data_IF_900242328528
#
_entry.id   IF_900242328528
#
_cell.length_a   1.000
_cell.length_b   1.000
_cell.length_c   1.000
_cell.angle_alpha   90.00
_cell.angle_beta   90.00
_cell.angle_gamma   90.00
#
_symmetry.space_group_name_H-M   'P 1'
#
loop_
_entity.id
_entity.type
_entity.pdbx_description
1 polymer ?
#
# COMPACT_ATOMS: atom_id res chain seq x y z
N UNK A 1 8.62 1.11 0.54
CA UNK A 1 10.22 1.30 -0.11
C UNK A 1 11.51 1.44 0.66
N UNK A 2 12.12 1.03 0.74
CA UNK A 2 13.38 1.30 1.37
C UNK A 2 14.50 1.93 0.45
N UNK A 3 15.42 2.65 1.25
CA UNK A 3 16.29 3.74 0.86
C UNK A 3 16.20 4.05 -0.81
N UNK A 4 14.96 4.77 -0.75
CA UNK A 4 14.55 5.75 -1.62
C UNK A 4 15.11 7.14 -1.94
N UNK A 5 15.88 7.45 -2.87
CA UNK A 5 16.76 8.43 -3.56
C UNK A 5 15.90 9.79 -2.64
N UNK A 6 16.36 10.97 -2.37
CA UNK A 6 15.38 12.07 -2.48
C UNK A 6 16.60 13.36 -2.66
N UNK A 7 15.62 14.18 -3.36
CA UNK A 7 16.54 15.34 -3.83
C UNK A 7 15.98 16.16 -3.30
N UNK A 8 17.13 17.21 -2.47
CA UNK A 8 16.57 18.99 -1.98
C UNK A 8 16.75 19.48 -3.10
N UNK A 9 15.83 20.54 -3.57
CA UNK A 9 16.24 21.77 -4.29
C UNK A 9 15.85 23.18 -4.01
N UNK A 10 16.54 23.68 -3.24
CA UNK A 10 16.82 24.56 -2.38
C UNK A 10 17.20 26.07 -3.51
N UNK A 11 16.56 27.13 -3.10
CA UNK A 11 16.58 28.28 -4.14
C UNK A 11 17.23 29.46 -3.19
N UNK A 12 17.76 30.74 -3.50
CA UNK A 12 18.09 31.84 -2.13
C UNK A 12 17.20 32.68 -3.12
N UNK A 13 16.56 33.88 -2.33
CA UNK A 13 15.57 34.86 -2.64
C UNK A 13 16.03 36.18 -2.55
N UNK A 14 15.14 37.30 -2.92
CA UNK A 14 15.73 38.70 -1.90
C UNK A 14 17.05 39.27 -3.00
N UNK A 15 17.00 40.59 -2.26
CA UNK A 15 18.25 41.92 -3.15
C UNK A 15 19.78 41.26 -2.86
N UNK A 16 19.94 40.50 -1.78
CA UNK A 16 21.20 40.09 -1.49
C UNK A 16 21.12 38.46 -1.71
N UNK A 17 20.54 38.06 -2.31
CA UNK A 17 20.94 36.24 -2.66
C UNK A 17 22.16 36.08 -3.40
N UNK A 18 23.02 36.97 -4.06
CA UNK A 18 23.62 36.98 -4.84
C UNK A 18 25.11 36.82 -4.11
N UNK A 19 24.75 37.14 -2.46
CA UNK A 19 25.68 37.44 -1.55
C UNK A 19 25.93 36.17 -0.70
N UNK A 20 25.36 35.19 -1.18
CA UNK A 20 25.04 33.69 -0.24
C UNK A 20 25.33 32.88 -1.20
N UNK A 21 25.61 31.73 -0.65
CA UNK A 21 25.59 30.60 -1.58
C UNK A 21 25.17 29.36 -0.89
N UNK A 22 24.41 28.68 -1.48
CA UNK A 22 23.92 27.21 -0.59
C UNK A 22 24.45 26.45 -0.88
N UNK A 23 25.00 25.24 -0.32
CA UNK A 23 24.97 23.77 -0.53
C UNK A 23 23.76 23.03 -0.62
N UNK A 24 23.91 22.21 -1.10
CA UNK A 24 22.86 20.90 -1.30
C UNK A 24 23.16 19.83 -0.06
N UNK A 25 22.33 19.42 0.79
CA UNK A 25 22.59 18.16 1.25
C UNK A 25 22.53 16.69 0.24
N UNK A 26 23.92 16.17 0.32
CA UNK A 26 24.06 14.82 -0.39
C UNK A 26 23.14 13.64 0.11
N UNK A 27 23.32 12.29 -0.51
CA UNK A 27 23.18 11.20 -0.06
C UNK A 27 21.39 11.42 0.69
N UNK A 28 20.92 12.07 0.51
CA UNK A 28 19.66 11.95 1.49
C UNK A 28 18.58 10.67 0.84
N UNK A 29 18.39 9.78 1.93
CA UNK A 29 17.14 8.96 1.82
C UNK A 29 16.25 8.89 2.64
N UNK A 30 14.96 8.17 2.30
CA UNK A 30 14.17 7.89 2.97
C UNK A 30 13.26 6.24 2.66
N UNK A 31 12.58 5.77 4.10
CA UNK A 31 12.35 4.91 3.77
C UNK A 31 10.84 5.30 3.82
N UNK A 32 9.62 4.46 3.02
CA UNK A 32 8.48 4.56 3.18
C UNK A 32 7.80 2.90 3.91
N UNK A 33 7.85 3.04 5.13
CA UNK A 33 6.91 1.68 5.89
C UNK A 33 5.57 1.37 5.55
N UNK A 34 5.76 0.17 4.69
CA UNK A 34 4.46 -0.74 4.29
C UNK A 34 2.92 -0.38 5.38
N UNK A 35 1.84 0.25 4.85
CA UNK A 35 0.88 -0.19 5.52
C UNK A 35 0.69 -1.71 6.17
N UNK A 36 -0.01 -2.22 6.68
CA UNK A 36 -0.10 -3.82 7.31
C UNK A 36 -1.93 -3.48 6.35
N UNK A 37 -2.16 -4.75 5.50
CA UNK A 37 -3.13 -5.28 5.50
C UNK A 37 -3.94 -6.76 6.11
N UNK A 38 -4.93 -6.48 6.56
CA UNK A 38 -5.34 -7.80 6.75
C UNK A 38 -7.16 -7.86 6.27
N UNK A 39 -7.10 -9.29 6.37
CA UNK A 39 -8.64 -9.96 5.82
C UNK A 39 -9.51 -9.99 6.97
N UNK A 40 -10.29 -9.55 7.46
CA UNK A 40 -11.72 -9.26 8.51
C UNK A 40 -12.68 -9.94 8.13
N UNK A 41 -13.79 -10.49 9.01
CA UNK A 41 -14.97 -11.39 8.93
C UNK A 41 -15.05 -11.88 7.23
N UNK A 42 -14.08 -13.22 7.54
CA UNK A 42 -14.16 -14.08 6.73
C UNK A 42 -15.20 -15.34 7.19
N UNK A 43 -16.00 -15.37 6.34
CA UNK A 43 -16.92 -16.77 6.04
C UNK A 43 -16.82 -17.48 4.75
N UNK A 44 -17.39 -19.03 5.30
CA UNK A 44 -17.84 -19.84 4.36
C UNK A 44 -19.03 -19.95 4.24
N UNK A 45 -19.76 -20.07 3.30
CA UNK A 45 -21.28 -20.52 2.91
C UNK A 45 -21.38 -21.81 2.84
N UNK A 46 -22.77 -22.44 3.79
CA UNK A 46 -22.99 -23.54 3.69
C UNK A 46 -23.52 -23.64 1.86
N UNK A 47 -23.31 -24.84 1.12
CA UNK A 47 -23.69 -25.05 0.29
C UNK A 47 -24.80 -26.60 -0.12
N UNK A 48 -25.53 -26.22 -0.76
CA UNK A 48 -26.38 -28.09 -1.13
C UNK A 48 -25.08 -28.96 -1.76
N UNK A 49 -25.52 -29.86 -1.72
CA UNK A 49 -24.33 -31.01 -2.84
C UNK A 49 -24.77 -30.79 -3.83
N UNK A 50 -23.66 -30.34 -5.01
CA UNK A 50 -23.69 -30.48 -6.34
C UNK A 50 -22.62 -31.31 -6.90
N UNK A 51 -21.66 -31.89 -6.46
CA UNK A 51 -21.09 -32.62 -7.14
C UNK A 51 -19.60 -32.02 -7.38
N UNK A 52 -19.81 -30.38 -6.59
CA UNK A 52 -18.73 -29.73 -6.63
C UNK A 52 -17.78 -29.56 -5.26
N UNK A 53 -16.06 -29.19 -5.54
CA UNK A 53 -15.84 -28.86 -3.72
C UNK A 53 -15.65 -27.26 -3.80
N UNK A 54 -16.46 -26.36 -4.77
CA UNK A 54 -16.06 -25.18 -5.04
C UNK A 54 -16.70 -24.46 -3.58
N UNK A 55 -16.28 -23.76 -3.03
CA UNK A 55 -16.60 -23.26 -1.86
C UNK A 55 -16.94 -21.32 -1.92
N UNK A 56 -17.63 -20.65 -1.50
CA UNK A 56 -18.17 -19.12 -1.34
C UNK A 56 -17.68 -18.54 -0.10
N UNK A 57 -16.79 -17.95 -0.46
CA UNK A 57 -16.21 -17.34 0.88
C UNK A 57 -16.62 -15.51 0.26
N UNK A 58 -16.87 -15.18 1.85
CA UNK A 58 -16.35 -13.40 2.10
C UNK A 58 -15.28 -13.05 3.12
N UNK A 59 -15.05 -11.51 2.61
CA UNK A 59 -14.31 -10.89 3.55
C UNK A 59 -13.87 -9.33 3.64
N UNK A 60 -13.01 -8.76 4.18
CA UNK A 60 -13.03 -7.27 4.20
C UNK A 60 -11.77 -6.93 3.93
N UNK A 61 -11.14 -6.30 3.27
CA UNK A 61 -9.39 -6.04 3.63
C UNK A 61 -9.75 -4.65 4.51
N UNK A 62 -8.74 -4.41 5.74
CA UNK A 62 -8.90 -3.49 6.72
C UNK A 62 -7.40 -3.00 6.74
N UNK A 63 -7.11 -1.49 6.09
CA UNK A 63 -6.15 -1.11 6.04
C UNK A 63 -5.47 -0.47 4.68
N UNK A 64 -6.70 -0.62 3.71
CA UNK A 64 -6.39 0.08 2.38
C UNK A 64 -6.33 1.18 2.72
N UNK A 65 -5.21 2.23 2.10
CA UNK A 65 -5.60 4.02 2.00
C UNK A 65 -6.85 4.22 0.98
N UNK A 66 -7.23 5.35 1.24
CA UNK A 66 -8.30 5.56 0.28
C UNK A 66 -8.27 5.82 -0.74
N UNK A 67 -6.96 6.62 -1.26
CA UNK A 67 -6.26 6.36 -3.13
C UNK A 67 -6.56 5.49 -3.52
N UNK A 68 -6.04 4.01 -2.90
CA UNK A 68 -5.53 2.73 -3.32
C UNK A 68 -6.31 2.18 -3.28
N UNK A 69 -7.69 2.52 -3.09
CA UNK A 69 -9.21 1.54 -2.64
C UNK A 69 -9.16 1.19 -4.53
N UNK A 70 -8.92 1.87 -5.39
CA UNK A 70 -9.53 1.14 -6.98
C UNK A 70 -8.05 0.52 -7.44
N UNK A 71 -7.17 -0.10 -6.75
CA UNK A 71 -5.87 -0.67 -7.06
C UNK A 71 -5.75 -1.94 -6.37
N UNK A 72 -6.73 -2.16 -5.18
CA UNK A 72 -6.90 -3.60 -4.51
C UNK A 72 -8.03 -3.90 -4.23
N UNK A 73 -8.10 -5.02 -4.99
CA UNK A 73 -9.49 -5.90 -4.78
C UNK A 73 -8.86 -7.21 -3.96
N UNK A 74 -9.99 -7.46 -2.86
CA UNK A 74 -9.92 -8.98 -2.44
C UNK A 74 -10.61 -9.88 -3.33
N UNK A 75 -9.72 -10.83 -3.31
CA UNK A 75 -10.52 -12.26 -4.37
C UNK A 75 -10.60 -14.04 -3.52
N UNK A 76 -11.41 -13.62 -3.14
CA UNK A 76 -11.91 -14.55 -1.92
C UNK A 76 -11.55 -16.16 -2.82
N UNK A 77 -11.20 -17.43 -2.12
CA UNK A 77 -11.03 -18.26 -3.06
C UNK A 77 -10.62 -19.16 -2.57
N UNK A 78 -11.47 -20.85 -2.52
CA UNK A 78 -11.68 -21.64 -1.35
C UNK A 78 -12.39 -23.57 -1.86
N UNK A 79 -11.69 -24.45 -1.49
CA UNK A 79 -12.92 -25.32 -1.56
C UNK A 79 -12.97 -26.62 -0.44
N UNK A 80 -14.14 -27.43 -0.35
CA UNK A 80 -14.35 -28.27 0.67
C UNK A 80 -13.30 -29.33 0.55
N UNK A 81 -12.46 -30.14 1.41
CA UNK A 81 -12.41 -31.29 1.31
C UNK A 81 -12.81 -32.76 1.26
N UNK A 82 -12.44 -33.46 0.55
CA UNK A 82 -13.03 -34.34 0.45
C UNK A 82 -12.81 -35.75 1.57
#
# INVERSE_FOLDING_TARGET
>A
GLNLAVTAANTLSGAAAGNYTITQPTDLTASITPKALTVTGTTVANKVYDGSNTATLTGTLSGVVSTDVANVTLVPAGTFSQ
#
